data_IF_106670857166
#
_entry.id   IF_106670857166
#
_cell.length_a   1.000
_cell.length_b   1.000
_cell.length_c   1.000
_cell.angle_alpha   90.00
_cell.angle_beta   90.00
_cell.angle_gamma   90.00
#
_symmetry.space_group_name_H-M   'P 1'
#
loop_
_entity.id
_entity.type
_entity.pdbx_description
1 polymer ?
#
# COMPACT_ATOMS: atom_id res chain seq x y z
N UNK A 1 6.05 51.32 36.26
CA UNK A 1 4.69 50.06 36.29
C UNK A 1 4.70 49.96 34.65
N UNK A 2 5.22 48.61 34.56
CA UNK A 2 4.75 47.91 33.04
C UNK A 2 3.15 48.01 33.22
N UNK A 3 3.03 48.17 31.92
CA UNK A 3 1.99 48.92 31.38
C UNK A 3 1.05 47.31 31.28
N UNK A 4 0.54 46.19 32.01
CA UNK A 4 0.00 44.81 31.83
C UNK A 4 -0.68 45.15 30.83
N UNK A 5 -1.66 45.80 30.43
CA UNK A 5 -2.25 46.33 29.25
C UNK A 5 -1.50 46.09 27.88
N UNK A 6 -0.69 46.58 28.03
CA UNK A 6 0.20 46.56 26.57
C UNK A 6 0.56 45.07 26.50
N UNK A 7 1.39 44.71 27.41
CA UNK A 7 1.84 43.09 27.40
C UNK A 7 0.95 42.18 27.23
N UNK A 8 0.06 42.10 27.39
CA UNK A 8 -1.12 41.30 27.31
C UNK A 8 -1.63 41.35 25.61
N UNK A 9 -1.67 42.44 25.55
CA UNK A 9 -2.38 42.78 23.86
C UNK A 9 -0.66 42.11 23.14
N UNK A 10 0.33 42.37 23.40
CA UNK A 10 1.59 41.87 22.48
C UNK A 10 1.37 40.92 22.82
N UNK A 11 1.18 39.90 23.71
CA UNK A 11 1.20 38.17 24.44
C UNK A 11 0.21 37.36 23.22
N UNK A 12 -1.16 38.57 22.72
CA UNK A 12 -2.50 38.10 21.80
C UNK A 12 -2.00 38.09 20.51
N UNK A 13 -0.89 39.17 20.08
CA UNK A 13 -0.61 39.45 18.60
C UNK A 13 0.32 38.25 18.28
N UNK A 14 1.64 37.91 19.33
CA UNK A 14 2.08 36.58 19.10
C UNK A 14 1.77 35.11 19.08
N UNK A 15 0.71 35.50 19.85
CA UNK A 15 -0.12 34.09 20.04
C UNK A 15 -1.35 33.79 18.74
N UNK A 16 -1.40 34.73 18.35
CA UNK A 16 -2.34 34.75 16.54
C UNK A 16 -1.41 34.89 15.67
N UNK A 17 -0.07 35.70 15.78
CA UNK A 17 1.10 35.26 15.01
C UNK A 17 1.11 33.92 14.78
N UNK A 18 1.55 33.28 15.64
CA UNK A 18 2.02 31.47 15.63
C UNK A 18 0.95 30.91 15.46
N UNK A 19 -0.22 30.96 15.21
CA UNK A 19 -1.38 30.38 15.09
C UNK A 19 -1.86 30.04 13.24
N UNK A 20 -1.27 31.46 12.74
CA UNK A 20 -1.07 32.03 11.92
C UNK A 20 -0.19 31.36 10.70
N UNK A 21 0.38 31.00 11.62
CA UNK A 21 2.10 30.95 11.06
C UNK A 21 2.39 29.05 11.01
N UNK A 22 1.56 28.25 12.04
CA UNK A 22 1.63 26.94 11.72
C UNK A 22 1.59 26.03 10.21
N UNK A 23 2.10 25.77 9.77
CA UNK A 23 2.06 24.99 9.56
C UNK A 23 1.01 23.70 9.11
N UNK A 24 -0.40 24.17 8.16
CA UNK A 24 -0.95 23.56 8.35
C UNK A 24 -0.76 21.97 7.99
N UNK A 25 -1.00 21.49 9.55
CA UNK A 25 -0.86 19.79 9.32
C UNK A 25 -2.13 19.39 8.23
N UNK A 26 -1.19 19.02 6.68
CA UNK A 26 -1.98 17.98 5.67
C UNK A 26 -3.00 16.99 6.42
N UNK A 27 -3.85 16.78 6.60
CA UNK A 27 -4.45 15.59 6.62
C UNK A 27 -4.15 14.66 6.14
N UNK A 28 -3.85 13.37 6.43
CA UNK A 28 -3.81 12.26 5.90
C UNK A 28 -4.66 11.43 5.70
N UNK A 29 -5.19 10.78 4.68
CA UNK A 29 -6.19 9.96 4.55
C UNK A 29 -5.86 8.14 4.17
N UNK A 30 -6.16 7.24 5.25
CA UNK A 30 -5.39 6.06 4.72
C UNK A 30 -6.13 5.79 3.74
N UNK A 31 -5.58 4.84 2.93
CA UNK A 31 -5.35 4.20 1.67
C UNK A 31 -5.48 2.81 2.01
N UNK A 32 -6.46 1.77 1.79
CA UNK A 32 -7.18 0.78 1.71
C UNK A 32 -7.41 -0.42 0.18
N UNK A 33 -6.60 -1.07 -0.30
CA UNK A 33 -6.85 -1.98 -1.50
C UNK A 33 -6.39 -3.54 -1.02
N UNK A 34 -7.09 -3.97 -1.51
CA UNK A 34 -7.41 -5.55 -1.27
C UNK A 34 -7.64 -6.29 -2.51
N UNK A 35 -7.09 -7.71 -2.70
CA UNK A 35 -7.75 -8.57 -4.03
C UNK A 35 -7.56 -10.02 -3.12
N UNK A 36 -8.93 -10.87 -3.35
CA UNK A 36 -8.62 -12.13 -3.26
C UNK A 36 -8.82 -12.79 -4.88
N UNK A 37 -7.82 -13.50 -4.68
CA UNK A 37 -7.01 -14.14 -6.27
C UNK A 37 -7.36 -15.95 -6.29
N UNK A 38 -7.61 -16.00 -7.13
CA UNK A 38 -7.82 -17.50 -7.77
C UNK A 38 -6.85 -17.70 -8.81
N UNK A 39 -5.71 -18.40 -8.57
CA UNK A 39 -5.08 -19.20 -10.15
C UNK A 39 -5.44 -20.90 -10.00
N UNK A 40 -6.13 -21.11 -11.37
CA UNK A 40 -6.38 -22.54 -11.32
C UNK A 40 -5.06 -23.30 -12.46
N UNK A 41 -4.56 -24.58 -11.99
CA UNK A 41 -3.80 -25.17 -12.61
C UNK A 41 -3.41 -26.71 -12.48
N UNK A 42 -2.82 -27.52 -13.63
CA UNK A 42 -3.06 -28.69 -13.19
C UNK A 42 -1.64 -29.61 -13.48
N UNK A 43 -1.57 -30.58 -12.55
CA UNK A 43 -0.68 -31.18 -12.23
C UNK A 43 -1.04 -32.60 -12.61
N UNK A 44 0.03 -33.74 -13.24
CA UNK A 44 -0.15 -34.82 -13.49
C UNK A 44 -0.40 -36.06 -12.15
N UNK A 45 0.37 -35.63 -11.28
CA UNK A 45 0.12 -36.06 -9.86
C UNK A 45 -1.06 -35.92 -9.25
N UNK A 46 -1.52 -34.37 -8.91
CA UNK A 46 -2.49 -33.79 -8.27
C UNK A 46 -3.83 -33.92 -8.84
N UNK A 47 -3.83 -33.66 -10.53
CA UNK A 47 -4.91 -33.45 -11.32
C UNK A 47 -5.22 -31.52 -11.06
N UNK A 48 -6.53 -31.42 -11.43
CA UNK A 48 -6.61 -29.88 -11.11
C UNK A 48 -6.51 -29.13 -10.05
N UNK A 49 -6.15 -28.12 -9.41
CA UNK A 49 -6.74 -27.31 -8.59
C UNK A 49 -6.40 -26.22 -8.79
N UNK A 50 -7.20 -25.38 -7.65
CA UNK A 50 -6.94 -23.86 -7.32
C UNK A 50 -6.39 -23.23 -6.69
N UNK A 51 -5.21 -21.97 -6.57
CA UNK A 51 -4.04 -21.70 -5.67
C UNK A 51 -5.16 -20.41 -5.19
N UNK A 52 -5.92 -20.13 -4.46
CA UNK A 52 -6.29 -18.70 -3.93
C UNK A 52 -5.19 -18.23 -2.50
N UNK A 53 -5.48 -17.16 -2.90
CA UNK A 53 -4.55 -16.15 -1.91
C UNK A 53 -5.61 -14.76 -2.15
N UNK A 54 -5.03 -13.76 -0.48
CA UNK A 54 -5.33 -12.47 -0.27
C UNK A 54 -4.35 -11.77 -0.33
N UNK A 55 -4.56 -10.88 -0.85
CA UNK A 55 -2.99 -9.35 -1.09
C UNK A 55 -4.11 -8.50 -0.50
N UNK A 56 -3.33 -7.73 0.36
CA UNK A 56 -3.67 -6.15 0.81
C UNK A 56 -2.47 -5.30 0.82
N UNK A 57 -3.24 -4.02 0.85
CA UNK A 57 -2.04 -2.60 0.19
C UNK A 57 -3.03 -1.99 1.12
N UNK A 58 -1.95 -1.05 2.10
CA UNK A 58 -2.58 0.07 3.00
C UNK A 58 -0.94 0.86 3.17
N UNK A 59 -1.73 2.32 2.59
CA UNK A 59 -0.63 3.66 2.64
C UNK A 59 -1.72 5.06 3.38
N UNK A 60 -0.93 6.08 3.18
CA UNK A 60 -1.31 7.11 3.63
C UNK A 60 -1.45 8.28 3.02
N UNK A 61 -2.40 8.68 1.98
CA UNK A 61 -2.39 9.57 1.15
C UNK A 61 -2.25 10.88 1.68
N UNK A 62 -1.68 12.16 1.55
CA UNK A 62 -1.73 13.42 1.91
C UNK A 62 -1.29 14.44 0.63
N UNK A 63 -2.12 15.29 0.36
CA UNK A 63 -1.70 16.63 -0.19
C UNK A 63 -0.62 17.11 0.15
N UNK A 64 0.21 17.69 -0.67
CA UNK A 64 1.55 18.78 -0.01
C UNK A 64 1.52 20.61 -0.94
N UNK A 65 2.43 21.05 -0.52
CA UNK A 65 3.14 22.17 -1.44
C UNK A 65 4.53 22.43 -1.65
N UNK A 66 4.89 21.89 -2.92
CA UNK A 66 6.45 22.32 -2.82
C UNK A 66 6.66 22.74 -4.51
N UNK A 67 7.81 23.55 -4.20
CA UNK A 67 8.16 24.52 -5.82
C UNK A 67 6.94 25.11 -6.37
N UNK A 68 6.13 25.98 -5.62
CA UNK A 68 5.70 26.72 -6.40
C UNK A 68 3.90 26.05 -6.49
N UNK A 69 3.56 24.55 -6.04
CA UNK A 69 2.97 23.65 -6.97
C UNK A 69 2.36 22.92 -5.71
N UNK A 70 1.08 22.44 -6.15
CA UNK A 70 0.13 21.32 -5.02
C UNK A 70 0.67 19.66 -5.81
N UNK A 71 1.15 19.10 -4.68
CA UNK A 71 1.64 17.59 -4.88
C UNK A 71 0.64 16.96 -4.36
N UNK A 72 0.33 15.49 -4.79
CA UNK A 72 -0.88 14.38 -3.87
C UNK A 72 0.52 13.44 -3.70
N UNK A 73 0.54 12.50 -2.68
CA UNK A 73 1.94 11.74 -1.67
C UNK A 73 1.16 10.67 -1.88
N UNK A 74 1.47 9.63 -1.54
CA UNK A 74 1.53 8.08 -0.47
C UNK A 74 2.37 8.12 0.18
N UNK A 75 2.68 8.08 1.19
CA UNK A 75 3.94 7.58 2.46
C UNK A 75 3.70 6.18 3.31
N UNK A 76 4.10 5.58 3.88
CA UNK A 76 3.87 5.16 5.14
C UNK A 76 3.20 3.21 4.24
N UNK A 77 4.05 2.94 3.86
CA UNK A 77 3.35 1.68 3.02
C UNK A 77 2.90 0.07 3.67
N UNK A 78 1.96 -0.32 3.70
CA UNK A 78 2.75 -1.50 4.36
C UNK A 78 1.63 -2.56 3.28
N UNK A 79 2.25 -3.73 2.83
CA UNK A 79 1.47 -4.89 2.02
C UNK A 79 2.27 -5.83 2.07
N UNK A 80 1.00 -6.79 2.69
CA UNK A 80 0.67 -8.12 2.63
C UNK A 80 0.45 -9.13 1.65
N UNK A 81 0.82 -10.44 1.49
CA UNK A 81 -0.11 -11.67 0.60
C UNK A 81 -0.07 -12.72 1.75
N UNK A 82 -1.00 -13.31 1.91
CA UNK A 82 -0.83 -14.44 2.62
C UNK A 82 -2.44 -15.15 2.42
N UNK A 83 -2.10 -16.69 2.62
CA UNK A 83 -3.75 -17.67 2.66
C UNK A 83 -4.01 -18.09 4.11
N UNK A 84 -5.30 -17.44 4.04
CA UNK A 84 -6.03 -17.89 5.61
C UNK A 84 -6.55 -19.68 5.63
N UNK A 85 -7.01 -19.83 6.45
CA UNK A 85 -7.42 -21.30 6.25
C UNK A 85 -8.64 -21.58 5.67
N UNK A 86 -9.47 -20.69 5.33
CA UNK A 86 -10.33 -20.45 4.43
C UNK A 86 -9.61 -20.71 2.90
N UNK A 87 -8.89 -20.60 2.63
CA UNK A 87 -8.54 -20.50 1.00
C UNK A 87 -7.63 -21.90 0.85
N UNK A 88 -7.65 -22.85 1.52
CA UNK A 88 -7.04 -24.10 1.25
C UNK A 88 -6.03 -24.17 1.49
N UNK A 89 -4.93 -24.15 2.66
CA UNK A 89 -3.33 -24.25 2.65
C UNK A 89 -3.19 -26.12 2.44
N UNK A 90 -2.67 -26.13 1.23
CA UNK A 90 -2.43 -27.53 0.67
C UNK A 90 -1.08 -28.18 1.77
N UNK A 91 -1.05 -29.16 1.54
CA UNK A 91 -0.26 -29.86 2.18
C UNK A 91 1.39 -29.62 1.20
N UNK A 92 2.35 -29.94 2.14
CA UNK A 92 4.19 -29.26 1.37
C UNK A 92 4.44 -30.32 -0.48
N UNK A 93 3.57 -31.61 -0.74
CA UNK A 93 3.84 -31.87 -1.87
C UNK A 93 2.99 -31.31 -2.69
N UNK A 94 1.98 -31.05 -2.58
CA UNK A 94 1.45 -29.87 -3.63
C UNK A 94 1.69 -28.59 -3.65
N UNK A 95 2.25 -28.07 -2.68
CA UNK A 95 2.62 -26.75 -2.59
C UNK A 95 1.37 -25.57 -2.62
N UNK A 96 1.71 -24.50 -2.19
CA UNK A 96 1.13 -23.16 -1.54
C UNK A 96 1.79 -22.49 -3.00
N UNK A 97 2.62 -22.41 -4.18
CA UNK A 97 3.16 -21.78 -4.69
C UNK A 97 4.15 -20.00 -4.28
N UNK A 98 4.90 -19.35 -5.03
CA UNK A 98 5.06 -18.39 -4.41
C UNK A 98 4.65 -17.12 -4.55
N UNK A 99 4.27 -16.52 -3.61
CA UNK A 99 3.39 -15.06 -4.23
C UNK A 99 4.65 -13.71 -3.63
N UNK A 100 5.06 -12.61 -4.59
CA UNK A 100 6.06 -11.68 -4.28
C UNK A 100 5.25 -10.34 -4.58
N UNK A 101 5.81 -9.17 -3.72
CA UNK A 101 5.59 -8.16 -3.91
C UNK A 101 5.87 -7.88 -5.57
N UNK A 102 5.25 -7.52 -6.43
CA UNK A 102 6.02 -6.81 -8.15
C UNK A 102 6.11 -5.19 -7.68
N UNK A 103 5.24 -4.82 -7.30
CA UNK A 103 5.40 -2.85 -7.48
C UNK A 103 4.09 -2.06 -7.01
N UNK A 104 4.01 -1.01 -6.28
CA UNK A 104 3.29 -0.28 -6.12
C UNK A 104 3.50 1.10 -6.77
N UNK A 105 1.96 1.14 -7.38
CA UNK A 105 1.95 2.19 -8.66
C UNK A 105 0.97 3.40 -8.43
N UNK A 106 1.13 4.81 -8.80
CA UNK A 106 0.39 5.49 -8.80
C UNK A 106 0.42 5.51 -9.96
N UNK A 107 -1.13 5.98 -10.58
CA UNK A 107 -1.63 5.69 -11.85
C UNK A 107 -2.55 7.03 -12.17
N UNK A 108 -2.39 8.06 -13.09
CA UNK A 108 -3.79 8.53 -13.15
C UNK A 108 -5.42 7.93 -13.80
N UNK A 109 -6.18 8.93 -13.94
CA UNK A 109 -7.35 8.38 -14.38
C UNK A 109 -7.88 7.89 -15.66
N UNK A 110 -6.79 7.43 -16.55
CA UNK A 110 -6.47 7.19 -17.71
C UNK A 110 -5.43 5.32 -17.59
N UNK A 111 -4.97 5.16 -16.25
CA UNK A 111 -4.25 4.33 -15.91
C UNK A 111 -2.82 4.23 -15.94
N UNK A 112 -2.01 5.29 -16.87
CA UNK A 112 -1.07 5.59 -16.71
C UNK A 112 0.13 5.55 -15.71
N UNK A 113 1.01 4.87 -15.62
CA UNK A 113 1.67 5.09 -14.52
C UNK A 113 2.56 6.25 -14.36
N UNK A 114 2.53 6.90 -13.10
CA UNK A 114 3.06 8.84 -13.29
C UNK A 114 3.90 8.10 -11.76
N UNK A 115 4.25 7.56 -11.13
CA UNK A 115 5.23 7.13 -9.95
C UNK A 115 5.33 5.91 -9.33
N UNK A 116 6.48 4.88 -9.23
CA UNK A 116 5.97 3.85 -8.53
C UNK A 116 7.16 2.88 -7.71
N UNK A 117 6.91 2.12 -6.64
CA UNK A 117 8.15 2.06 -5.74
C UNK A 117 7.66 0.21 -6.28
N UNK A 118 8.83 -0.36 -6.67
CA UNK A 118 9.48 -1.79 -6.47
C UNK A 118 9.74 -2.66 -5.84
N UNK A 119 9.34 -3.71 -5.34
CA UNK A 119 10.05 -4.68 -4.38
C UNK A 119 11.24 -4.21 -3.53
N UNK A 120 12.86 -3.39 -4.34
CA UNK A 120 13.57 -3.18 -3.49
C UNK A 120 13.42 -2.35 -2.75
N UNK A 121 12.30 -1.36 -2.79
CA UNK A 121 11.91 0.20 -2.03
C UNK A 121 11.13 -0.38 -0.63
N UNK A 122 11.16 -1.74 -0.38
CA UNK A 122 10.43 -2.28 0.42
C UNK A 122 11.22 -3.52 1.58
N UNK A 123 11.03 -2.57 2.73
CA UNK A 123 11.47 -3.89 4.17
C UNK A 123 10.65 -5.26 4.54
N UNK A 124 10.89 -6.03 4.54
CA UNK A 124 9.78 -7.20 5.53
C UNK A 124 9.56 -6.62 6.98
N UNK A 125 8.67 -6.48 7.32
CA UNK A 125 7.94 -6.47 8.51
C UNK A 125 6.48 -5.50 7.94
N UNK A 126 5.66 -4.99 8.60
CA UNK A 126 4.88 -3.68 8.74
C UNK A 126 5.09 -2.67 9.35
N UNK A 127 4.36 -1.61 9.34
CA UNK A 127 4.14 -0.52 10.21
C UNK A 127 3.08 -0.46 10.92
N UNK A 128 2.03 -0.89 10.47
CA UNK A 128 1.05 -1.10 11.12
C UNK A 128 0.62 -2.70 11.48
N UNK A 129 -0.35 -2.93 12.40
CA UNK A 129 -1.03 -4.42 12.81
C UNK A 129 -1.53 -4.76 11.61
N UNK A 130 -1.06 -5.94 11.51
CA UNK A 130 -2.39 -7.32 10.90
C UNK A 130 -3.34 -7.40 11.50
N UNK A 131 -4.50 -8.21 11.68
CA UNK A 131 -5.59 -9.17 12.35
C UNK A 131 -5.60 -10.31 11.07
N UNK A 132 -5.23 -11.02 11.45
CA UNK A 132 -5.81 -12.29 10.67
C UNK A 132 -6.40 -13.76 11.04
N UNK A 133 -6.87 -14.64 10.48
CA UNK A 133 -7.67 -15.67 10.90
C UNK A 133 -5.97 -16.73 11.74
N UNK A 134 -5.86 -17.26 12.94
CA UNK A 134 -4.94 -18.27 13.30
C UNK A 134 -4.91 -19.19 12.09
N UNK A 135 -3.75 -19.85 11.77
CA UNK A 135 -3.36 -20.94 10.88
C UNK A 135 -2.80 -19.97 9.65
N UNK A 136 -3.10 -18.98 9.33
CA UNK A 136 -2.59 -18.30 8.31
C UNK A 136 -1.30 -18.23 7.93
N UNK A 137 -1.00 -18.86 6.25
CA UNK A 137 0.25 -19.16 6.25
C UNK A 137 0.63 -17.39 5.14
N UNK A 138 1.34 -16.65 5.48
CA UNK A 138 2.02 -15.80 4.66
C UNK A 138 2.82 -16.16 3.76
N UNK A 139 2.81 -15.53 2.61
CA UNK A 139 3.84 -15.02 1.89
C UNK A 139 4.75 -14.29 1.94
N UNK A 140 4.62 -13.06 2.65
CA UNK A 140 5.16 -11.83 2.75
C UNK A 140 4.12 -10.90 3.62
N UNK A 141 5.30 -10.06 4.36
CA UNK A 141 4.77 -8.59 4.98
C UNK A 141 5.48 -8.02 4.92
N UNK A 142 5.65 -6.59 3.83
CA UNK A 142 6.58 -5.74 3.80
C UNK A 142 6.35 -4.31 3.88
N UNK A 143 7.22 -3.47 3.84
CA UNK A 143 6.71 -2.01 4.57
C UNK A 143 7.65 -1.18 3.56
N UNK A 144 7.41 0.21 3.45
CA UNK A 144 8.20 1.21 3.08
C UNK A 144 7.41 2.61 3.30
N UNK A 145 8.86 3.24 3.52
CA UNK A 145 8.64 4.77 4.16
C UNK A 145 9.18 5.63 2.83
N UNK A 146 9.64 5.20 1.97
CA UNK A 146 9.61 6.14 0.39
C UNK A 146 7.97 6.46 -0.27
N UNK A 147 7.92 7.60 -0.84
CA UNK A 147 7.10 8.10 -0.87
C UNK A 147 6.69 8.11 -1.98
N UNK A 148 5.44 7.74 -2.80
CA UNK A 148 5.15 8.17 -4.36
C UNK A 148 4.50 9.25 -4.57
N UNK A 149 4.80 9.82 -5.18
CA UNK A 149 4.38 11.58 -5.04
C UNK A 149 4.38 11.58 -6.35
N UNK A 150 3.17 12.55 -7.06
CA UNK A 150 3.23 13.36 -8.24
C UNK A 150 2.91 15.01 -8.13
N UNK A 151 2.83 15.56 -9.04
CA UNK A 151 2.35 17.17 -8.89
C UNK A 151 0.84 16.85 -9.24
N UNK A 152 -0.07 17.57 -8.60
CA UNK A 152 -1.51 17.65 -9.19
C UNK A 152 -2.13 18.00 -10.67
N UNK A 153 -2.68 17.29 -11.36
CA UNK A 153 -2.76 17.19 -12.40
C UNK A 153 -3.99 16.56 -12.96
N UNK A 154 -4.46 15.39 -12.07
CA UNK A 154 -5.20 14.19 -12.66
C UNK A 154 -5.94 14.05 -10.75
N UNK A 155 -6.95 13.25 -10.85
CA UNK A 155 -7.28 12.18 -10.15
C UNK A 155 -6.41 10.71 -9.90
N UNK A 156 -5.66 10.61 -8.84
CA UNK A 156 -4.77 9.02 -8.66
C UNK A 156 -5.50 8.62 -7.98
N UNK A 157 -4.69 7.54 -8.45
CA UNK A 157 -5.00 6.06 -7.69
C UNK A 157 -3.88 5.49 -7.57
N UNK A 158 -3.81 4.39 -6.39
CA UNK A 158 -2.70 3.57 -6.15
C UNK A 158 -3.38 2.48 -6.06
N UNK A 159 -2.54 1.57 -7.21
CA UNK A 159 -2.17 0.57 -8.09
C UNK A 159 -1.29 -0.49 -7.37
N UNK A 160 -1.80 -1.47 -6.14
CA UNK A 160 -0.75 -2.56 -5.83
C UNK A 160 -0.71 -3.97 -6.54
N UNK A 161 0.73 -4.24 -7.24
CA UNK A 161 0.90 -5.67 -7.60
C UNK A 161 1.06 -6.45 -7.25
N UNK A 162 1.07 -7.73 -7.17
CA UNK A 162 1.78 -9.21 -6.83
C UNK A 162 1.89 -10.05 -8.29
N UNK A 163 3.48 -10.70 -7.80
CA UNK A 163 3.51 -12.01 -9.40
C UNK A 163 3.37 -13.16 -8.14
N UNK A 164 2.14 -14.49 -9.13
CA UNK A 164 2.27 -15.37 -8.43
C UNK A 164 3.03 -16.11 -9.47
N UNK A 165 3.29 -17.14 -8.60
CA UNK A 165 4.27 -18.46 -9.79
C UNK A 165 3.49 -19.74 -8.73
N UNK A 166 3.57 -20.76 -9.15
CA UNK A 166 3.79 -22.24 -9.18
C UNK A 166 5.24 -22.68 -9.29
N UNK A 167 5.57 -24.10 -9.12
CA UNK A 167 6.67 -24.89 -9.36
C UNK A 167 6.49 -25.65 -10.82
N UNK A 168 7.31 -25.83 -11.23
CA UNK A 168 7.51 -26.34 -12.82
C UNK A 168 6.70 -27.69 -13.07
N UNK A 169 5.91 -28.39 -11.64
CA UNK A 169 4.91 -29.60 -12.30
C UNK A 169 3.89 -28.97 -12.16
N UNK A 170 3.20 -27.97 -12.26
CA UNK A 170 1.90 -27.37 -12.31
C UNK A 170 1.61 -26.73 -14.14
N UNK A 171 0.85 -26.81 -14.53
CA UNK A 171 0.27 -26.55 -15.86
C UNK A 171 -1.02 -25.14 -15.69
N UNK A 172 -1.06 -23.90 -16.21
CA UNK A 172 -0.22 -23.10 -16.26
C UNK A 172 0.49 -23.17 -14.40
N UNK A 173 1.91 -22.51 -14.90
CA UNK A 173 3.19 -22.42 -13.57
C UNK A 173 2.92 -20.83 -13.50
N UNK A 174 2.11 -19.58 -14.29
CA UNK A 174 2.31 -18.59 -14.06
C UNK A 174 3.80 -17.91 -15.25
N UNK A 175 4.27 -16.42 -14.77
CA UNK A 175 3.77 -15.53 -13.60
C UNK A 175 2.39 -15.04 -14.00
N UNK A 176 1.47 -15.19 -13.01
CA UNK A 176 0.48 -14.14 -12.90
C UNK A 176 0.90 -13.09 -12.13
N UNK A 177 0.21 -11.92 -12.57
CA UNK A 177 0.19 -10.47 -11.99
C UNK A 177 -0.69 -10.47 -11.90
N UNK A 178 -1.11 -10.33 -10.39
CA UNK A 178 -2.67 -9.53 -9.71
C UNK A 178 -2.55 -8.38 -9.35
N UNK A 179 -3.99 -7.49 -9.19
CA UNK A 179 -3.67 -6.17 -9.30
C UNK A 179 -5.24 -5.90 -8.03
N UNK A 180 -4.76 -4.96 -7.16
CA UNK A 180 -5.88 -4.40 -6.24
C UNK A 180 -5.44 -2.49 -5.75
N UNK A 181 -6.51 -1.80 -6.38
CA UNK A 181 -6.43 -0.48 -6.69
C UNK A 181 -7.36 -0.18 -5.76
N UNK A 182 -7.31 1.07 -5.26
CA UNK A 182 -7.87 2.18 -4.90
C UNK A 182 -7.69 4.00 -4.90
N UNK A 183 -8.32 4.52 -4.62
CA UNK A 183 -8.69 6.08 -5.10
C UNK A 183 -7.97 6.59 -3.93
N UNK A 184 -6.98 7.60 -3.99
CA UNK A 184 -6.48 8.63 -3.31
C UNK A 184 -7.16 9.68 -2.61
N UNK A 185 -8.28 10.24 -3.62
CA UNK A 185 -8.77 11.42 -3.05
C UNK A 185 -9.97 11.11 -3.82
#
# INVERSE_FOLDING_TARGET
>A
MQNYRTLLITLIFLVLISVSFSPSAYASTSLFASNDVQHSAYSFDWGWKNFNYTFQYQGDAFSGYEVGSQYEAVKDHDFAAYKTPSQVIWPDEIGNGTCVLYRVEMVDSRGNVVDYLSNSSFQNGTIRGYIVPGGTLWYFMKKSYNWLQNFRSDTYYVKAKTSFYLDESWYPSGPWVDTASTQMF
#
